data_IF_773518485189
#
_entry.id   IF_773518485189
#
_cell.length_a   1.000
_cell.length_b   1.000
_cell.length_c   1.000
_cell.angle_alpha   90.00
_cell.angle_beta   90.00
_cell.angle_gamma   90.00
#
_symmetry.space_group_name_H-M   'P 1'
#
loop_
_entity.id
_entity.type
_entity.pdbx_description
1 polymer ?
#
# COMPACT_ATOMS: atom_id res chain seq x y z
N UNK A 1 -49.11 -37.24 94.72
CA UNK A 1 -48.95 -37.88 93.12
C UNK A 1 -48.59 -36.91 92.12
N UNK A 2 -47.20 -37.87 91.97
CA UNK A 2 -46.04 -37.44 91.30
C UNK A 2 -46.00 -36.97 90.07
N UNK A 3 -45.97 -35.55 89.92
CA UNK A 3 -44.81 -35.17 88.26
C UNK A 3 -43.88 -34.17 88.48
N UNK A 4 -42.90 -34.91 87.93
CA UNK A 4 -41.61 -34.67 87.65
C UNK A 4 -41.37 -33.18 87.28
N UNK A 5 -40.23 -32.30 87.94
CA UNK A 5 -39.72 -31.49 86.86
C UNK A 5 -38.86 -32.18 86.12
N UNK A 6 -38.69 -30.99 84.87
CA UNK A 6 -37.88 -31.76 83.81
C UNK A 6 -37.14 -30.07 83.29
N UNK A 7 -36.24 -29.69 83.38
CA UNK A 7 -34.96 -28.89 82.99
C UNK A 7 -35.03 -28.98 81.14
N UNK A 8 -35.01 -27.55 80.54
CA UNK A 8 -34.37 -27.72 79.04
C UNK A 8 -33.46 -26.92 79.09
N UNK A 9 -32.76 -27.84 78.54
CA UNK A 9 -31.41 -27.37 78.85
C UNK A 9 -31.29 -27.00 76.59
N UNK A 10 -30.92 -25.42 76.65
CA UNK A 10 -30.96 -24.92 75.40
C UNK A 10 -29.05 -25.16 74.56
N UNK A 11 -29.47 -26.54 73.70
CA UNK A 11 -28.16 -26.48 73.55
C UNK A 11 -28.05 -25.88 71.77
N UNK A 12 -27.16 -24.48 71.76
CA UNK A 12 -26.94 -23.73 70.47
C UNK A 12 -25.99 -24.97 69.92
N UNK A 13 -26.61 -25.55 68.84
CA UNK A 13 -25.79 -25.68 67.24
C UNK A 13 -25.18 -24.70 66.49
N UNK A 14 -24.16 -24.39 66.71
CA UNK A 14 -23.68 -23.62 65.70
C UNK A 14 -22.97 -23.99 64.41
N UNK A 15 -24.05 -23.93 63.49
CA UNK A 15 -23.14 -24.66 62.39
C UNK A 15 -22.39 -23.54 61.69
N UNK A 16 -20.99 -24.19 61.80
CA UNK A 16 -19.49 -23.57 61.01
C UNK A 16 -19.77 -23.82 59.68
N UNK A 17 -20.31 -23.14 58.72
CA UNK A 17 -20.15 -22.79 57.23
C UNK A 17 -18.36 -22.54 56.94
N UNK A 18 -17.57 -24.39 57.26
CA UNK A 18 -16.90 -24.32 57.05
C UNK A 18 -16.46 -24.46 55.22
N UNK A 19 -16.02 -23.41 54.20
CA UNK A 19 -15.61 -23.71 53.11
C UNK A 19 -14.78 -24.20 52.99
N UNK A 20 -14.61 -25.70 52.73
CA UNK A 20 -13.56 -26.63 52.33
C UNK A 20 -12.84 -25.64 50.99
N UNK A 21 -11.79 -25.47 50.30
CA UNK A 21 -11.20 -25.03 49.56
C UNK A 21 -11.20 -26.02 48.56
N UNK A 22 -11.67 -26.29 47.73
CA UNK A 22 -11.28 -26.93 46.46
C UNK A 22 -9.48 -27.79 46.59
N UNK A 23 -8.92 -28.12 46.67
CA UNK A 23 -7.64 -28.29 46.68
C UNK A 23 -7.00 -28.07 45.00
N UNK A 24 -6.33 -26.68 44.95
CA UNK A 24 -5.88 -26.06 43.59
C UNK A 24 -5.28 -26.99 43.13
N UNK A 25 -5.06 -27.90 42.56
CA UNK A 25 -4.19 -28.91 41.09
C UNK A 25 -5.29 -28.84 40.14
N UNK A 26 -5.26 -27.28 39.79
CA UNK A 26 -5.00 -27.03 38.22
C UNK A 26 -3.70 -27.07 37.78
N UNK A 27 -3.22 -27.53 37.50
CA UNK A 27 -1.82 -28.10 36.48
C UNK A 27 -2.47 -26.65 35.45
N UNK A 28 -2.06 -25.50 34.98
CA UNK A 28 -2.19 -24.89 34.20
C UNK A 28 -1.57 -25.64 32.74
N UNK A 29 -2.62 -25.58 32.09
CA UNK A 29 -2.73 -26.18 30.88
C UNK A 29 -1.59 -25.95 29.53
N UNK A 30 -0.61 -26.79 29.85
CA UNK A 30 0.59 -26.75 29.17
C UNK A 30 0.41 -26.65 27.68
N UNK A 31 -0.04 -25.52 27.35
CA UNK A 31 0.06 -24.62 25.88
C UNK A 31 -0.51 -23.30 25.90
N UNK A 32 0.21 -22.82 24.75
CA UNK A 32 -0.23 -21.24 24.77
C UNK A 32 -1.43 -20.65 24.79
N UNK A 33 -2.36 -20.11 25.71
CA UNK A 33 -3.75 -19.80 25.39
C UNK A 33 -3.98 -18.53 24.97
N UNK A 34 -3.03 -18.32 23.87
CA UNK A 34 -2.70 -16.91 22.97
C UNK A 34 -4.03 -17.51 22.11
N UNK A 35 -4.65 -17.09 21.99
CA UNK A 35 -5.66 -17.59 20.31
C UNK A 35 -5.18 -16.74 19.17
N UNK A 36 -5.65 -17.44 17.84
CA UNK A 36 -4.91 -17.22 16.61
C UNK A 36 -4.84 -15.79 16.50
N UNK A 37 -4.05 -15.40 15.42
CA UNK A 37 -3.77 -13.71 15.47
C UNK A 37 -3.55 -14.08 13.36
N UNK A 38 -4.83 -13.41 12.54
CA UNK A 38 -4.28 -13.06 10.99
C UNK A 38 -3.46 -11.88 11.07
N UNK A 39 -2.14 -12.98 10.03
CA UNK A 39 -1.09 -12.40 9.24
C UNK A 39 -1.12 -11.57 8.06
N UNK A 40 -2.18 -12.32 7.57
CA UNK A 40 -2.24 -11.92 5.81
C UNK A 40 -3.54 -12.24 5.24
N UNK A 41 -3.92 -11.35 4.39
CA UNK A 41 -5.13 -10.96 3.37
C UNK A 41 -4.92 -11.49 1.79
N UNK A 42 -4.83 -12.41 1.18
CA UNK A 42 -4.46 -12.67 -0.16
C UNK A 42 -5.49 -12.71 -1.14
N UNK A 43 -5.24 -12.42 -2.43
CA UNK A 43 -6.13 -12.85 -3.50
C UNK A 43 -5.56 -12.85 -4.79
N UNK A 44 -5.46 -14.29 -4.86
CA UNK A 44 -5.26 -15.03 -6.67
C UNK A 44 -6.09 -14.71 -7.52
N UNK A 45 -7.53 -14.46 -7.53
CA UNK A 45 -8.20 -14.53 -8.12
C UNK A 45 -9.56 -13.62 -8.11
N UNK A 46 -10.14 -13.56 -8.61
CA UNK A 46 -11.65 -12.20 -9.06
C UNK A 46 -12.17 -13.22 -7.29
N UNK A 47 -12.35 -14.41 -7.10
CA UNK A 47 -13.42 -15.02 -6.54
C UNK A 47 -12.69 -15.91 -5.40
N UNK A 48 -11.38 -15.41 -5.15
CA UNK A 48 -10.76 -16.24 -3.91
C UNK A 48 -10.30 -15.32 -3.02
N UNK A 49 -10.45 -15.20 -1.59
CA UNK A 49 -9.43 -14.18 -0.97
C UNK A 49 -9.01 -15.37 0.48
N UNK A 50 -7.86 -15.39 0.14
CA UNK A 50 -6.97 -16.37 0.90
C UNK A 50 -6.59 -15.47 2.40
N UNK A 51 -6.74 -15.88 3.41
CA UNK A 51 -6.67 -15.10 4.64
C UNK A 51 -5.60 -16.13 6.00
N UNK A 52 -4.30 -16.12 5.93
CA UNK A 52 -3.56 -16.44 6.79
C UNK A 52 -3.45 -16.43 7.73
N UNK A 53 -2.96 -17.09 9.08
CA UNK A 53 -2.92 -17.07 10.25
C UNK A 53 -1.92 -17.97 11.05
N UNK A 54 -1.42 -17.24 12.16
CA UNK A 54 -0.15 -18.07 13.04
C UNK A 54 -0.55 -19.43 13.54
N UNK A 55 -1.76 -20.23 13.69
CA UNK A 55 -2.05 -21.32 13.99
C UNK A 55 -3.03 -22.75 13.31
N UNK A 56 -3.60 -23.38 13.61
CA UNK A 56 -4.40 -23.93 13.09
C UNK A 56 -5.67 -23.25 13.29
N UNK A 57 -6.65 -23.29 11.99
CA UNK A 57 -8.28 -22.55 12.51
C UNK A 57 -9.12 -23.59 11.83
N UNK A 58 -10.12 -23.28 12.65
CA UNK A 58 -11.47 -23.60 12.13
C UNK A 58 -12.70 -22.10 12.05
N UNK A 59 -13.71 -22.43 10.83
CA UNK A 59 -14.38 -20.94 10.93
C UNK A 59 -15.30 -21.54 9.53
N UNK A 60 -16.75 -21.10 9.69
CA UNK A 60 -17.90 -21.14 8.47
C UNK A 60 -18.24 -19.97 8.48
N UNK A 61 -19.22 -20.02 7.17
CA UNK A 61 -19.14 -18.82 6.01
C UNK A 61 -19.73 -17.61 7.17
N UNK A 62 -21.00 -18.36 8.09
CA UNK A 62 -21.76 -17.47 8.91
C UNK A 62 -20.76 -16.51 9.60
N UNK A 63 -19.50 -16.94 9.85
CA UNK A 63 -18.64 -16.01 10.62
C UNK A 63 -17.52 -15.01 10.13
N UNK A 64 -17.82 -14.86 8.62
CA UNK A 64 -16.95 -13.84 7.85
C UNK A 64 -18.08 -12.74 7.37
N UNK A 65 -17.59 -11.77 6.79
CA UNK A 65 -18.35 -10.59 6.22
C UNK A 65 -17.57 -9.64 4.98
N UNK A 66 -17.71 -9.47 4.05
CA UNK A 66 -17.11 -8.40 3.28
C UNK A 66 -17.68 -7.20 2.90
N UNK A 67 -17.33 -5.85 3.19
CA UNK A 67 -17.62 -4.97 2.99
C UNK A 67 -16.45 -4.13 1.76
N UNK A 68 -17.11 -3.33 0.83
CA UNK A 68 -18.60 -3.36 0.37
C UNK A 68 -19.39 -4.75 0.49
N UNK A 69 -20.83 -5.35 0.63
CA UNK A 69 -21.55 -6.31 0.51
C UNK A 69 -21.12 -7.35 -0.40
N UNK A 70 -20.30 -8.00 -0.28
CA UNK A 70 -20.31 -9.46 -1.14
C UNK A 70 -20.96 -10.54 -0.36
N UNK A 71 -21.66 -11.31 -0.88
CA UNK A 71 -21.88 -12.47 -0.11
C UNK A 71 -20.74 -13.71 -0.10
N UNK A 72 -20.71 -14.84 0.74
CA UNK A 72 -19.64 -15.72 0.84
C UNK A 72 -20.72 -16.89 0.65
N UNK A 73 -19.97 -17.90 -0.38
CA UNK A 73 -20.72 -18.52 -1.07
C UNK A 73 -19.96 -20.23 -0.05
N UNK A 74 -18.66 -20.08 0.33
CA UNK A 74 -18.10 -21.18 0.77
C UNK A 74 -16.82 -20.64 2.00
N UNK A 75 -16.79 -21.43 2.74
CA UNK A 75 -15.20 -21.41 3.59
C UNK A 75 -14.61 -22.49 3.41
N UNK A 76 -13.03 -22.78 3.47
CA UNK A 76 -12.68 -24.11 3.28
C UNK A 76 -11.58 -23.54 4.16
N UNK A 77 -11.07 -24.55 5.43
CA UNK A 77 -9.99 -24.51 6.40
C UNK A 77 -8.83 -25.40 5.76
N UNK A 78 -7.82 -24.96 5.92
CA UNK A 78 -6.19 -25.93 5.28
C UNK A 78 -5.29 -25.26 6.71
N UNK A 79 -5.50 -26.09 7.91
CA UNK A 79 -4.40 -25.52 8.54
C UNK A 79 -4.35 -24.38 9.11
N UNK A 80 -3.25 -23.76 8.74
CA UNK A 80 -3.16 -21.95 9.12
C UNK A 80 -4.63 -21.07 8.29
N UNK A 81 -4.55 -21.19 7.11
CA UNK A 81 -5.38 -20.89 6.03
C UNK A 81 -6.68 -20.83 6.02
N UNK A 82 -7.39 -20.32 5.66
CA UNK A 82 -8.77 -19.95 5.70
C UNK A 82 -9.44 -19.74 3.84
N UNK A 83 -9.67 -20.39 3.29
CA UNK A 83 -10.05 -19.91 1.58
C UNK A 83 -11.71 -19.51 1.93
N UNK A 84 -11.41 -18.31 1.70
CA UNK A 84 -13.23 -17.68 1.37
C UNK A 84 -13.58 -16.92 -0.02
N UNK A 85 -14.14 -17.74 -0.49
CA UNK A 85 -14.99 -18.01 -2.19
C UNK A 85 -16.34 -16.94 -2.09
N UNK A 86 -16.05 -15.57 -2.37
CA UNK A 86 -17.85 -14.79 -2.27
C UNK A 86 -18.57 -15.39 -3.56
N UNK A 87 -19.72 -15.13 -3.57
CA UNK A 87 -20.41 -15.21 -4.30
C UNK A 87 -20.49 -14.56 -5.84
N UNK A 88 -20.00 -14.03 -5.52
CA UNK A 88 -19.79 -12.95 -7.35
C UNK A 88 -18.64 -12.76 -7.11
N UNK A 89 -17.56 -13.01 -8.44
CA UNK A 89 -16.49 -12.09 -8.48
C UNK A 89 -15.74 -10.53 -7.98
N UNK A 90 -15.29 -10.61 -7.26
CA UNK A 90 -14.78 -8.81 -6.56
C UNK A 90 -14.34 -8.16 -7.93
N UNK A 91 -15.04 -6.53 -7.52
CA UNK A 91 -14.15 -5.98 -9.08
C UNK A 91 -12.40 -5.22 -8.85
N UNK A 92 -11.76 -5.35 -9.62
CA UNK A 92 -10.27 -5.42 -9.73
C UNK A 92 -9.66 -3.84 -9.24
N UNK A 93 -9.15 -4.18 -8.06
CA UNK A 93 -8.49 -2.55 -7.99
C UNK A 93 -9.26 -2.20 -7.13
N UNK A 94 -10.99 -2.28 -6.48
CA UNK A 94 -11.47 -2.04 -5.48
C UNK A 94 -11.38 -2.09 -4.14
N UNK A 95 -11.39 -1.21 -3.06
CA UNK A 95 -10.92 -1.86 -1.84
C UNK A 95 -12.08 -2.26 -1.23
N UNK A 96 -11.93 -3.24 -0.35
CA UNK A 96 -12.77 -4.30 -0.32
C UNK A 96 -12.23 -4.63 1.83
N UNK A 97 -12.60 -4.39 2.58
CA UNK A 97 -12.73 -5.32 4.22
C UNK A 97 -13.09 -6.42 4.49
N UNK A 98 -12.74 -7.32 4.66
CA UNK A 98 -12.90 -8.73 5.82
C UNK A 98 -12.90 -8.69 7.13
N UNK A 99 -14.16 -8.75 7.57
CA UNK A 99 -14.01 -9.37 9.38
C UNK A 99 -14.60 -10.48 9.37
N UNK A 100 -14.05 -10.79 10.26
CA UNK A 100 -14.28 -12.53 10.55
C UNK A 100 -14.20 -12.83 11.52
N UNK A 101 -14.66 -14.22 12.28
CA UNK A 101 -13.90 -14.31 13.62
C UNK A 101 -13.60 -16.09 13.22
N UNK A 102 -12.62 -16.30 14.22
CA UNK A 102 -11.69 -17.60 14.08
C UNK A 102 -11.63 -18.42 15.18
N UNK A 103 -11.39 -19.68 15.22
CA UNK A 103 -11.12 -20.41 16.40
C UNK A 103 -10.23 -21.34 16.11
N UNK A 104 -9.55 -21.94 17.07
CA UNK A 104 -8.61 -22.85 17.13
C UNK A 104 -9.09 -24.06 17.77
N UNK A 105 -7.92 -25.47 17.91
CA UNK A 105 -8.11 -26.53 18.04
C UNK A 105 -8.43 -26.56 20.00
N UNK A 106 -8.05 -25.43 20.23
CA UNK A 106 -8.32 -25.48 21.81
C UNK A 106 -9.51 -24.66 22.11
N UNK A 107 -10.60 -23.77 20.99
CA UNK A 107 -11.79 -23.51 21.42
C UNK A 107 -11.39 -21.46 22.10
N UNK A 108 -10.11 -21.30 21.55
CA UNK A 108 -9.65 -19.82 22.12
C UNK A 108 -9.92 -18.99 20.24
N UNK A 109 -10.90 -17.84 20.31
CA UNK A 109 -11.24 -17.03 19.44
C UNK A 109 -11.02 -16.34 19.10
N UNK A 110 -10.64 -15.69 18.22
CA UNK A 110 -10.16 -14.28 17.91
C UNK A 110 -11.36 -13.79 16.29
N UNK A 111 -11.87 -12.27 16.93
CA UNK A 111 -12.01 -11.45 15.42
C UNK A 111 -11.15 -10.91 15.08
N UNK A 112 -10.98 -10.12 14.10
CA UNK A 112 -10.40 -9.72 13.20
C UNK A 112 -10.36 -8.82 12.06
N UNK A 113 -10.34 -7.98 11.55
CA UNK A 113 -10.25 -7.09 9.98
C UNK A 113 -9.45 -6.50 9.54
N UNK A 114 -9.80 -7.07 8.30
CA UNK A 114 -8.17 -6.96 7.18
C UNK A 114 -8.80 -6.04 6.29
N UNK A 115 -8.28 -5.17 5.45
CA UNK A 115 -8.24 -4.12 3.85
C UNK A 115 -7.46 -5.04 2.93
N UNK A 116 -8.34 -5.28 2.43
CA UNK A 116 -7.30 -5.92 0.75
C UNK A 116 -8.15 -5.67 -0.36
N UNK A 117 -7.47 -5.17 -1.36
CA UNK A 117 -7.90 -5.09 -2.82
C UNK A 117 -8.67 -5.99 -4.23
N UNK A 118 -9.51 -5.91 -4.46
CA UNK A 118 -9.66 -6.95 -5.59
C UNK A 118 -9.32 -7.33 -6.93
N UNK A 119 -9.01 -8.60 -7.20
CA UNK A 119 -7.64 -9.01 -7.81
C UNK A 119 -7.99 -8.28 -9.18
N UNK A 120 -6.87 -8.10 -9.74
CA UNK A 120 -6.74 -7.34 -11.06
C UNK A 120 -6.10 -8.76 -11.87
N UNK A 121 -6.33 -9.03 -12.72
CA UNK A 121 -6.07 -10.25 -14.03
C UNK A 121 -5.36 -10.08 -14.66
N UNK A 122 -5.72 -8.52 -15.45
CA UNK A 122 -5.19 -7.95 -16.16
C UNK A 122 -4.00 -7.14 -16.16
N UNK A 123 -3.65 -7.26 -15.61
CA UNK A 123 -1.80 -5.90 -14.68
C UNK A 123 -1.57 -5.59 -16.10
N UNK A 124 -1.34 -3.95 -16.33
CA UNK A 124 -0.45 -3.60 -17.58
C UNK A 124 1.11 -4.05 -16.62
N UNK A 125 1.87 -3.37 -17.45
CA UNK A 125 3.73 -2.78 -17.14
C UNK A 125 3.64 -1.50 -17.35
N UNK A 126 3.76 -0.81 -15.63
CA UNK A 126 4.35 0.66 -16.06
C UNK A 126 5.69 0.95 -15.29
N UNK A 127 6.09 2.27 -16.28
CA UNK A 127 6.82 2.43 -15.72
C UNK A 127 7.03 3.86 -15.20
N UNK A 128 7.79 4.80 -13.94
CA UNK A 128 7.72 6.12 -13.96
C UNK A 128 8.56 6.42 -14.86
N UNK A 129 7.93 7.66 -15.75
CA UNK A 129 8.93 7.89 -17.23
C UNK A 129 9.36 9.09 -17.04
N UNK A 130 8.83 10.08 -16.45
CA UNK A 130 8.99 11.55 -16.39
C UNK A 130 8.46 12.16 -15.20
N UNK A 131 9.22 13.49 -14.78
CA UNK A 131 8.51 13.51 -13.91
C UNK A 131 9.02 15.26 -13.43
N UNK A 132 8.61 16.17 -12.66
CA UNK A 132 9.17 17.30 -12.08
C UNK A 132 8.43 17.52 -10.37
N UNK A 133 9.38 18.35 -9.86
CA UNK A 133 9.24 18.19 -8.39
C UNK A 133 9.08 19.61 -7.89
N UNK A 134 9.41 20.14 -8.88
CA UNK A 134 9.28 22.11 -8.27
C UNK A 134 8.56 22.93 -9.45
N UNK A 135 7.19 22.67 -9.00
CA UNK A 135 5.88 22.86 -10.25
C UNK A 135 5.70 23.91 -9.31
N UNK A 136 4.33 25.13 -10.44
CA UNK A 136 4.34 26.11 -10.62
C UNK A 136 2.79 26.06 -10.80
N UNK A 137 1.86 27.47 -10.62
CA UNK A 137 0.68 27.43 -10.72
C UNK A 137 0.53 27.17 -11.72
N UNK A 138 0.96 27.07 -13.02
CA UNK A 138 0.78 26.98 -14.93
C UNK A 138 1.23 25.78 -14.78
N UNK A 139 2.13 24.85 -14.22
CA UNK A 139 3.43 23.89 -14.40
C UNK A 139 3.00 23.00 -13.03
N UNK A 140 2.08 21.85 -13.03
CA UNK A 140 2.00 21.47 -12.22
C UNK A 140 3.25 20.43 -11.67
N UNK A 141 3.10 20.06 -10.42
CA UNK A 141 3.93 18.78 -10.36
C UNK A 141 3.30 17.86 -11.48
N UNK A 142 3.70 16.96 -12.31
CA UNK A 142 3.19 16.10 -13.09
C UNK A 142 4.49 14.48 -12.67
N UNK A 143 3.65 13.70 -12.54
CA UNK A 143 4.56 12.51 -12.77
C UNK A 143 3.81 11.98 -13.87
N UNK A 144 4.60 11.11 -15.19
CA UNK A 144 4.13 10.53 -15.72
C UNK A 144 4.07 9.09 -15.88
N UNK A 145 3.44 7.97 -16.43
CA UNK A 145 3.91 6.92 -16.62
C UNK A 145 3.97 6.00 -17.87
N UNK A 146 4.93 5.60 -18.07
CA UNK A 146 4.59 5.15 -19.10
C UNK A 146 4.08 3.37 -19.49
N UNK A 147 3.73 3.18 -20.75
CA UNK A 147 2.64 1.60 -20.27
C UNK A 147 3.23 1.21 -21.64
N UNK A 148 4.58 0.04 -20.94
CA UNK A 148 5.29 -1.11 -21.42
C UNK A 148 4.42 -2.35 -21.95
N UNK A 149 3.32 -2.48 -21.23
CA UNK A 149 2.35 -3.39 -21.85
C UNK A 149 1.38 -3.33 -21.13
N UNK A 150 0.62 -3.16 -21.97
CA UNK A 150 -1.71 -3.12 -21.38
C UNK A 150 -2.08 -3.78 -20.56
N UNK A 151 -3.36 -3.26 -20.51
CA UNK A 151 -4.09 -4.03 -19.66
C UNK A 151 -4.39 -3.04 -18.79
N UNK A 152 -5.75 -3.59 -17.77
CA UNK A 152 -6.15 -2.74 -16.79
C UNK A 152 -5.73 -1.78 -15.62
N UNK A 153 -5.64 -0.68 -15.76
CA UNK A 153 -4.73 -0.48 -14.80
C UNK A 153 -5.52 0.18 -13.06
N UNK A 154 -6.55 -0.59 -13.11
CA UNK A 154 -7.44 -1.17 -11.56
C UNK A 154 -6.41 -1.11 -10.68
N UNK A 155 -6.90 -0.57 -9.52
CA UNK A 155 -5.81 -0.43 -8.18
C UNK A 155 -4.58 -0.23 -8.18
N UNK A 156 -3.81 -0.12 -9.26
CA UNK A 156 -1.54 0.38 -9.40
C UNK A 156 -1.80 1.72 -8.75
N UNK A 157 -1.22 1.76 -7.75
CA UNK A 157 -1.06 2.83 -7.13
C UNK A 157 0.19 3.77 -7.07
N UNK A 158 0.58 5.25 -7.35
CA UNK A 158 1.54 5.91 -7.29
C UNK A 158 1.79 5.88 -5.99
N UNK A 159 2.66 6.08 -5.22
CA UNK A 159 3.02 7.24 -4.11
C UNK A 159 4.18 7.51 -4.02
N UNK A 160 4.14 9.45 -3.85
CA UNK A 160 5.06 9.90 -2.93
C UNK A 160 5.64 9.42 -2.18
N UNK A 161 6.62 8.83 -1.70
CA UNK A 161 6.96 7.90 -0.60
C UNK A 161 7.32 6.34 -1.45
N UNK A 162 6.92 5.33 0.17
CA UNK A 162 6.58 3.99 -0.62
C UNK A 162 5.49 3.61 0.32
N UNK A 163 5.30 2.74 0.30
CA UNK A 163 3.24 1.81 0.29
C UNK A 163 3.50 2.19 2.13
N UNK A 164 5.00 1.82 2.90
CA UNK A 164 4.80 2.11 4.22
C UNK A 164 4.70 3.50 5.00
N UNK A 165 5.34 4.63 3.70
CA UNK A 165 5.75 5.90 4.73
C UNK A 165 5.69 6.87 2.93
N UNK A 166 4.58 7.18 3.16
CA UNK A 166 4.34 8.38 2.05
C UNK A 166 3.62 9.64 2.08
N UNK A 167 4.09 10.77 1.44
CA UNK A 167 3.03 11.75 1.50
C UNK A 167 2.32 11.55 0.90
N UNK A 168 1.71 11.35 -0.23
CA UNK A 168 0.59 11.52 -1.01
C UNK A 168 0.74 10.33 -1.84
N UNK A 169 -0.62 9.73 -2.32
CA UNK A 169 -0.89 8.43 -2.84
C UNK A 169 -1.79 8.63 -3.72
N UNK A 170 -1.99 8.01 -5.01
CA UNK A 170 -3.03 7.85 -5.71
C UNK A 170 -3.38 6.56 -6.16
N UNK A 171 -4.12 6.33 -6.03
CA UNK A 171 -4.91 4.78 -6.83
C UNK A 171 -5.61 5.35 -8.02
N UNK A 172 -4.59 4.45 -9.15
CA UNK A 172 -5.52 4.21 -10.72
C UNK A 172 -6.58 3.91 -10.46
N UNK A 173 -8.04 4.62 -10.88
CA UNK A 173 -9.17 3.82 -11.64
C UNK A 173 -9.15 2.72 -12.26
N UNK A 174 -10.38 1.87 -12.46
CA UNK A 174 -10.17 1.07 -13.56
C UNK A 174 -10.65 1.48 -15.11
N UNK A 175 -9.34 1.66 -16.02
CA UNK A 175 -9.25 2.00 -17.23
C UNK A 175 -8.36 0.65 -17.70
N UNK A 176 -8.68 0.73 -19.37
CA UNK A 176 -7.89 -0.03 -20.11
C UNK A 176 -6.44 1.22 -20.75
N UNK A 177 -5.22 1.02 -20.75
CA UNK A 177 -4.13 1.19 -21.37
C UNK A 177 -3.23 0.30 -22.24
N UNK A 178 -2.86 0.71 -23.80
CA UNK A 178 -1.88 0.15 -24.63
C UNK A 178 -1.09 0.07 -24.42
N UNK A 179 0.11 -1.28 -25.04
CA UNK A 179 1.79 -0.71 -24.91
C UNK A 179 1.64 0.66 -25.49
N UNK A 180 2.84 1.37 -25.12
CA UNK A 180 3.13 3.01 -25.78
C UNK A 180 2.13 3.69 -25.44
N UNK A 181 1.03 3.51 -24.52
CA UNK A 181 0.30 4.86 -23.59
C UNK A 181 0.84 5.31 -22.96
N UNK A 182 0.28 6.76 -22.53
CA UNK A 182 1.49 7.81 -21.28
C UNK A 182 0.13 7.81 -20.39
N UNK A 183 0.69 7.84 -19.24
CA UNK A 183 -0.32 7.97 -17.97
C UNK A 183 -0.01 9.69 -17.54
N UNK A 184 -0.63 10.74 -17.50
CA UNK A 184 -0.03 11.65 -16.75
C UNK A 184 -1.20 11.90 -15.30
N UNK A 185 -0.16 12.18 -14.02
CA UNK A 185 -0.67 12.34 -12.87
C UNK A 185 -0.26 13.59 -12.40
N UNK A 186 -0.81 14.81 -11.86
CA UNK A 186 -0.98 16.05 -11.95
C UNK A 186 -1.06 16.35 -10.40
N UNK A 187 0.19 15.94 -9.55
CA UNK A 187 0.20 16.12 -8.00
C UNK A 187 0.11 17.20 -7.79
N UNK A 188 -0.27 18.72 -8.09
CA UNK A 188 -0.32 19.88 -7.50
C UNK A 188 -1.05 20.90 -8.15
N UNK A 189 -2.26 20.48 -8.66
CA UNK A 189 -3.04 21.20 -10.08
C UNK A 189 -3.73 22.32 -9.12
N UNK A 190 -4.76 23.17 -10.34
CA UNK A 190 -4.83 24.16 -9.77
C UNK A 190 -6.32 24.15 -9.18
N UNK A 191 -7.24 23.06 -9.23
CA UNK A 191 -8.41 22.73 -8.41
C UNK A 191 -9.62 23.56 -9.27
N UNK A 192 -9.09 23.62 -10.72
CA UNK A 192 -10.46 23.99 -11.57
C UNK A 192 -11.54 22.65 -12.40
N UNK A 193 -12.52 23.23 -12.64
CA UNK A 193 -13.47 22.03 -13.32
C UNK A 193 -13.56 21.35 -14.55
N UNK A 194 -12.46 21.89 -14.91
CA UNK A 194 -11.54 21.28 -16.35
C UNK A 194 -10.52 20.25 -15.97
N UNK A 195 -10.39 20.10 -15.01
CA UNK A 195 -8.94 18.96 -14.21
C UNK A 195 -9.76 17.75 -14.17
N UNK A 196 -10.43 16.90 -15.05
CA UNK A 196 -11.22 15.80 -14.78
C UNK A 196 -10.21 14.90 -15.30
N UNK A 197 -10.12 13.63 -14.75
CA UNK A 197 -9.84 12.19 -14.69
C UNK A 197 -10.35 11.61 -16.22
N UNK A 198 -9.37 11.44 -16.68
CA UNK A 198 -9.85 10.90 -18.23
C UNK A 198 -9.81 9.36 -18.03
N UNK A 199 -10.82 8.69 -18.47
CA UNK A 199 -11.26 7.46 -18.35
C UNK A 199 -12.05 6.22 -19.68
N UNK A 200 -12.18 7.27 -20.36
CA UNK A 200 -12.73 6.45 -21.74
C UNK A 200 -12.19 7.94 -22.93
N UNK A 201 -11.83 8.37 -22.72
CA UNK A 201 -11.12 9.75 -24.05
C UNK A 201 -10.03 10.24 -23.17
N UNK A 202 -8.97 10.63 -23.65
CA UNK A 202 -7.73 11.15 -23.76
C UNK A 202 -7.81 12.71 -23.52
N UNK A 203 -8.64 13.43 -24.62
CA UNK A 203 -8.83 14.45 -25.26
C UNK A 203 -9.85 15.79 -24.34
N UNK A 204 -9.95 15.05 -23.05
CA UNK A 204 -11.24 15.82 -21.84
C UNK A 204 -10.73 16.50 -21.17
N UNK A 205 -9.77 16.51 -20.62
CA UNK A 205 -9.16 17.00 -19.83
C UNK A 205 -8.72 18.67 -20.41
N UNK A 206 -8.38 20.44 -19.85
CA UNK A 206 -7.99 21.31 -20.04
C UNK A 206 -7.72 21.88 -19.28
N UNK A 207 -6.87 21.26 -18.04
CA UNK A 207 -6.16 21.63 -16.84
C UNK A 207 -4.37 21.94 -17.58
N UNK A 208 -3.45 23.08 -16.87
CA UNK A 208 -2.40 22.93 -17.58
C UNK A 208 -1.29 21.44 -17.78
N UNK A 209 -0.73 21.73 -18.45
CA UNK A 209 0.11 21.04 -19.16
C UNK A 209 -0.96 19.52 -19.22
N UNK A 210 -2.01 19.38 -19.56
CA UNK A 210 -3.17 18.63 -20.21
C UNK A 210 -2.06 18.12 -21.59
N UNK A 211 -2.85 16.81 -21.43
CA UNK A 211 -2.39 15.96 -23.23
C UNK A 211 -3.49 15.63 -24.12
N UNK A 212 -3.72 15.65 -25.24
CA UNK A 212 -4.70 14.99 -26.04
C UNK A 212 -3.98 13.49 -26.44
N UNK A 213 -2.89 13.16 -26.21
CA UNK A 213 -2.10 12.02 -26.37
C UNK A 213 -2.05 10.78 -24.94
N UNK A 214 -1.97 11.37 -23.88
CA UNK A 214 -1.91 11.04 -22.55
C UNK A 214 -3.30 10.56 -22.00
N UNK A 215 -3.08 9.89 -20.92
CA UNK A 215 -4.43 9.49 -20.07
C UNK A 215 -4.48 10.87 -18.93
N UNK A 216 -5.21 11.84 -18.61
CA UNK A 216 -4.99 12.66 -17.73
C UNK A 216 -6.15 13.09 -16.48
N UNK A 217 -5.05 12.52 -15.43
CA UNK A 217 -5.29 12.41 -13.84
C UNK A 217 -4.79 13.58 -12.87
N UNK A 218 -5.71 14.06 -11.92
CA UNK A 218 -5.69 15.22 -11.33
C UNK A 218 -6.06 14.78 -9.36
N UNK A 219 -4.72 14.99 -8.79
CA UNK A 219 -4.54 14.83 -7.45
C UNK A 219 -5.35 16.32 -6.95
N UNK A 220 -6.77 16.35 -6.55
CA UNK A 220 -7.36 17.18 -6.29
C UNK A 220 -7.13 17.47 -4.56
N UNK A 221 -5.80 18.93 -4.46
CA UNK A 221 -5.75 19.50 -3.31
C UNK A 221 -4.12 18.65 -2.70
N UNK A 222 -3.68 18.02 -3.39
CA UNK A 222 -2.48 17.63 -3.92
C UNK A 222 -1.00 18.37 -3.20
N UNK A 223 -0.35 18.34 -2.35
CA UNK A 223 0.53 18.73 -1.75
C UNK A 223 2.13 19.03 -2.92
N UNK A 224 2.02 18.25 -3.99
CA UNK A 224 3.25 18.35 -5.24
C UNK A 224 4.12 17.30 -4.46
N UNK A 225 5.66 16.63 -5.20
CA UNK A 225 6.52 16.55 -5.01
C UNK A 225 7.81 17.46 -4.02
N UNK A 226 8.49 17.13 -3.07
CA UNK A 226 9.59 17.55 -2.31
C UNK A 226 10.47 17.44 -3.28
N UNK A 227 11.01 18.75 -3.81
CA UNK A 227 11.68 19.73 -4.65
C UNK A 227 13.07 19.11 -4.13
N UNK A 228 13.64 18.95 -3.22
CA UNK A 228 14.64 18.98 -2.53
C UNK A 228 15.10 17.13 -3.06
N UNK A 229 14.75 16.28 -2.76
CA UNK A 229 14.34 14.91 -2.58
C UNK A 229 13.12 14.13 -2.25
N UNK A 230 13.35 12.87 -2.43
CA UNK A 230 11.92 12.25 -2.57
C UNK A 230 12.45 10.61 -3.26
N UNK A 231 11.17 10.27 -2.82
CA UNK A 231 10.80 8.58 -3.62
C UNK A 231 9.49 8.74 -4.64
N UNK A 232 9.30 8.06 -5.27
CA UNK A 232 8.07 7.82 -6.17
C UNK A 232 8.31 6.24 -5.94
N UNK A 233 7.30 5.64 -6.36
CA UNK A 233 7.31 4.39 -5.96
C UNK A 233 5.63 3.78 -6.64
N UNK A 234 5.62 2.64 -7.50
CA UNK A 234 4.25 2.30 -8.16
C UNK A 234 4.54 0.91 -7.56
N UNK A 235 3.00 0.67 -6.94
CA UNK A 235 2.94 -0.75 -6.69
C UNK A 235 1.73 -1.56 -7.45
N UNK A 236 1.33 -2.74 -7.03
CA UNK A 236 0.37 -3.52 -7.86
C UNK A 236 -0.92 -2.55 -7.38
N UNK A 237 -1.10 -2.93 -6.12
CA UNK A 237 -1.67 -2.21 -5.11
C UNK A 237 -1.55 -1.68 -4.04
N UNK A 238 -2.24 -0.90 -2.94
CA UNK A 238 -1.76 -0.44 -2.09
C UNK A 238 -1.05 -1.22 -1.02
N UNK A 239 -1.09 -2.61 -0.72
CA UNK A 239 -0.71 -3.39 -0.26
C UNK A 239 0.55 -4.23 -1.26
N UNK A 240 0.43 -4.27 -2.61
CA UNK A 240 1.19 -5.34 -3.16
C UNK A 240 2.95 -5.03 -3.52
N UNK A 241 2.98 -5.92 -4.65
CA UNK A 241 4.40 -5.77 -4.93
C UNK A 241 4.76 -4.47 -5.71
N UNK A 242 5.72 -3.92 -5.39
CA UNK A 242 7.03 -2.94 -5.81
C UNK A 242 6.87 -3.23 -7.71
N UNK A 243 6.37 -2.40 -8.45
CA UNK A 243 6.53 -1.92 -9.82
C UNK A 243 8.09 -1.57 -10.50
N UNK A 244 7.89 -0.39 -9.93
CA UNK A 244 9.00 0.58 -10.48
C UNK A 244 8.71 1.82 -8.74
N UNK A 245 10.41 2.15 -9.33
CA UNK A 245 10.89 3.25 -8.37
C UNK A 245 11.71 4.49 -8.72
N UNK A 246 11.76 5.66 -8.39
CA UNK A 246 12.85 6.38 -8.59
C UNK A 246 12.97 7.05 -7.66
N UNK A 247 14.28 7.43 -6.79
CA UNK A 247 14.90 7.73 -5.90
C UNK A 247 15.25 9.22 -6.40
N UNK A 248 15.71 9.97 -6.19
CA UNK A 248 15.89 11.15 -6.15
C UNK A 248 16.14 12.17 -4.81
N UNK A 249 17.56 13.54 -5.29
CA UNK A 249 18.00 14.11 -4.24
C UNK A 249 19.02 15.54 -4.52
N UNK A 250 19.14 16.25 -3.95
CA UNK A 250 20.25 17.24 -4.36
C UNK A 250 21.46 17.36 -3.19
N UNK A 251 21.08 16.40 -2.58
CA UNK A 251 22.37 15.94 -0.81
C UNK A 251 23.00 15.11 -1.72
N UNK A 252 24.20 14.56 -0.52
CA UNK A 252 25.16 13.93 -0.46
C UNK A 252 25.75 13.65 0.88
N UNK A 253 26.66 12.31 0.97
CA UNK A 253 26.94 11.99 2.22
C UNK A 253 27.08 12.39 3.22
N UNK A 254 28.15 13.51 2.61
CA UNK A 254 28.99 14.72 2.52
C UNK A 254 27.52 15.58 3.41
N UNK A 255 26.53 16.10 3.17
CA UNK A 255 25.90 17.17 3.64
C UNK A 255 25.18 17.41 4.60
N UNK A 256 25.25 16.10 5.20
CA UNK A 256 24.97 16.12 7.37
C UNK A 256 25.79 14.54 7.40
N UNK A 257 25.74 14.31 8.95
CA UNK A 257 26.44 13.10 9.38
C UNK A 257 25.45 11.95 9.80
N UNK A 258 23.87 12.86 9.77
CA UNK A 258 22.60 12.01 10.56
C UNK A 258 21.94 11.24 8.63
N UNK A 259 21.34 9.63 9.49
CA UNK A 259 20.82 9.67 7.79
C UNK A 259 21.82 9.19 6.93
N UNK A 260 22.93 8.56 6.94
CA UNK A 260 23.48 8.43 5.82
C UNK A 260 23.74 10.07 4.68
N UNK A 261 23.12 11.23 4.97
CA UNK A 261 23.23 12.72 4.45
C UNK A 261 22.41 12.58 3.54
N UNK A 262 20.82 11.40 3.72
CA UNK A 262 19.59 11.77 2.92
C UNK A 262 19.04 13.33 3.77
N UNK A 263 19.10 13.79 5.22
CA UNK A 263 18.48 14.82 5.64
C UNK A 263 17.67 14.44 6.19
N UNK A 264 16.67 12.84 6.38
CA UNK A 264 15.54 12.90 7.03
C UNK A 264 15.71 11.02 7.19
N UNK A 265 15.19 10.86 8.53
CA UNK A 265 15.10 9.36 8.76
C UNK A 265 14.19 8.70 7.76
N UNK A 266 12.78 10.01 7.41
CA UNK A 266 11.68 9.05 6.53
C UNK A 266 12.67 8.25 5.58
N UNK A 267 13.45 9.08 4.34
CA UNK A 267 14.09 9.27 3.23
C UNK A 267 14.88 8.25 3.23
N UNK A 268 15.37 7.85 4.14
CA UNK A 268 16.81 6.89 4.78
C UNK A 268 16.01 5.65 4.22
N UNK A 269 14.70 5.54 5.01
CA UNK A 269 13.95 4.20 5.41
C UNK A 269 13.35 3.78 4.07
N UNK A 270 13.02 5.03 3.14
CA UNK A 270 12.21 4.72 2.00
C UNK A 270 13.19 4.00 0.93
N UNK A 271 14.75 4.73 0.83
CA UNK A 271 15.81 4.60 0.02
C UNK A 271 15.85 3.13 0.58
N UNK A 272 16.15 2.82 1.84
CA UNK A 272 16.40 1.09 2.19
C UNK A 272 15.20 0.58 1.66
N UNK A 273 14.05 0.57 1.72
CA UNK A 273 12.56 0.14 1.36
C UNK A 273 12.18 -0.51 0.10
N UNK A 274 13.03 0.41 -0.83
CA UNK A 274 12.92 0.22 -2.29
C UNK A 274 14.33 -0.88 -2.56
N UNK A 275 15.30 -0.15 -2.06
CA UNK A 275 16.52 -1.58 -2.14
C UNK A 275 16.59 -3.01 -1.73
N UNK A 276 15.92 -3.29 -0.32
CA UNK A 276 15.76 -4.38 0.05
C UNK A 276 14.60 -4.94 -0.77
N UNK A 277 13.37 -4.39 -1.71
CA UNK A 277 12.44 -4.78 -2.69
C UNK A 277 13.26 -5.49 -3.78
N UNK A 278 14.26 -4.62 -4.37
CA UNK A 278 15.22 -5.12 -5.25
C UNK A 278 14.18 -3.87 -6.52
N UNK A 279 14.02 -2.83 -6.15
CA UNK A 279 13.38 -1.81 -7.07
C UNK A 279 14.62 -0.81 -7.23
N UNK A 280 15.26 -0.96 -6.92
CA UNK A 280 16.76 -0.06 -7.01
C UNK A 280 17.92 -0.61 -7.26
N UNK A 281 19.04 -0.68 -8.18
CA UNK A 281 20.19 -1.25 -8.38
C UNK A 281 21.48 -0.11 -8.14
N UNK A 282 22.20 -0.27 -6.97
CA UNK A 282 23.62 0.22 -6.47
C UNK A 282 24.77 -0.77 -6.43
N UNK A 283 25.88 0.04 -6.11
CA UNK A 283 27.35 -1.08 -5.79
C UNK A 283 27.18 -1.26 -4.53
N UNK A 284 27.08 -0.21 -3.49
CA UNK A 284 27.71 -0.68 -2.09
C UNK A 284 26.78 -1.18 -1.36
N UNK A 285 27.45 -1.54 -0.21
CA UNK A 285 26.71 -2.37 0.56
C UNK A 285 25.04 -1.65 1.52
N UNK A 286 25.41 -0.17 1.20
CA UNK A 286 23.89 0.66 1.37
C UNK A 286 23.95 1.51 0.46
N UNK A 287 22.24 1.86 0.36
CA UNK A 287 21.96 3.18 -0.88
C UNK A 287 22.43 4.42 0.05
N UNK A 288 22.89 5.09 -0.58
CA UNK A 288 23.51 6.75 -0.42
C UNK A 288 22.87 7.68 -1.11
N UNK A 289 22.76 8.73 -0.83
CA UNK A 289 22.42 9.91 -1.58
C UNK A 289 22.71 10.13 -3.20
N UNK A 290 24.08 9.59 -3.16
CA UNK A 290 24.87 9.62 -4.46
C UNK A 290 24.08 8.62 -5.64
N UNK A 291 23.95 7.57 -5.20
CA UNK A 291 22.95 6.05 -5.78
C UNK A 291 21.25 7.28 -6.55
N UNK A 292 21.32 8.35 -6.25
CA UNK A 292 19.95 8.73 -6.60
C UNK A 292 19.97 9.65 -7.52
N UNK A 293 18.73 9.83 -7.85
CA UNK A 293 19.18 11.18 -9.25
C UNK A 293 19.22 12.05 -8.55
N UNK A 294 19.82 12.99 -9.46
CA UNK A 294 20.01 14.88 -8.68
C UNK A 294 19.17 15.35 -9.48
N UNK A 295 18.12 15.91 -8.18
CA UNK A 295 17.40 16.47 -8.37
C UNK A 295 17.57 18.30 -8.44
N UNK A 296 18.87 18.66 -8.05
CA UNK A 296 19.05 20.46 -7.87
C UNK A 296 18.84 20.67 -9.38
N UNK A 297 18.67 20.52 -10.28
CA UNK A 297 18.29 21.06 -11.65
C UNK A 297 17.14 20.91 -12.49
N UNK A 298 16.06 20.15 -11.45
CA UNK A 298 14.57 20.04 -12.14
C UNK A 298 13.93 21.41 -11.39
N UNK A 299 13.02 21.69 -12.51
CA UNK A 299 12.46 23.15 -11.94
C UNK A 299 11.12 22.96 -13.02
N UNK A 300 9.80 23.92 -12.19
CA UNK A 300 8.73 24.12 -13.05
C UNK A 300 8.51 23.52 -14.54
N UNK A 301 9.67 23.97 -15.12
CA UNK A 301 10.07 23.94 -16.90
C UNK A 301 10.93 22.67 -17.38
N UNK A 302 11.85 21.74 -16.25
CA UNK A 302 12.89 21.23 -16.28
C UNK A 302 12.38 19.86 -15.68
N UNK A 303 12.23 18.95 -16.61
CA UNK A 303 11.30 17.66 -15.63
C UNK A 303 12.61 16.93 -15.78
N UNK A 304 13.03 15.57 -14.65
CA UNK A 304 13.21 14.47 -14.91
C UNK A 304 13.11 13.38 -15.74
N UNK A 305 13.81 12.77 -16.37
CA UNK A 305 13.04 12.15 -17.40
C UNK A 305 14.10 10.55 -17.75
N UNK A 306 13.54 9.73 -17.72
CA UNK A 306 14.47 8.52 -18.44
C UNK A 306 14.83 8.91 -20.20
N UNK A 307 15.66 7.83 -21.16
CA UNK A 307 16.04 8.38 -21.88
C UNK A 307 14.56 7.86 -23.11
N UNK A 308 14.73 8.52 -24.30
CA UNK A 308 13.90 8.19 -25.38
C UNK A 308 13.08 6.89 -25.46
N UNK A 309 14.06 5.74 -24.99
CA UNK A 309 13.64 3.92 -25.16
C UNK A 309 13.01 3.92 -23.57
N UNK A 310 12.76 4.98 -22.79
CA UNK A 310 12.38 4.22 -21.70
C UNK A 310 13.00 3.00 -21.08
N UNK A 311 14.31 3.01 -21.13
CA UNK A 311 15.14 1.83 -20.99
C UNK A 311 15.24 2.04 -19.35
N UNK A 312 15.46 0.34 -18.72
CA UNK A 312 15.05 0.91 -17.20
C UNK A 312 16.54 -0.19 -16.99
N UNK A 313 17.26 -0.13 -16.01
CA UNK A 313 18.48 -1.33 -15.32
C UNK A 313 18.06 -0.96 -14.00
N UNK A 314 17.11 -0.25 -13.24
CA UNK A 314 16.84 0.40 -11.63
C UNK A 314 17.88 1.04 -11.46
N UNK A 315 18.51 2.23 -12.27
CA UNK A 315 19.37 2.68 -11.62
C UNK A 315 19.59 4.49 -11.71
N UNK A 316 19.85 5.23 -10.99
CA UNK A 316 20.18 6.61 -11.37
C UNK A 316 20.52 6.80 -13.14
N UNK A 317 21.50 6.20 -13.98
CA UNK A 317 21.91 5.78 -15.19
C UNK A 317 20.41 6.32 -16.10
N UNK A 318 19.75 5.80 -15.67
CA UNK A 318 18.48 5.70 -16.69
C UNK A 318 17.79 7.39 -16.73
N UNK A 319 17.92 8.21 -15.84
CA UNK A 319 17.95 9.08 -15.64
C UNK A 319 18.93 10.77 -16.09
N UNK A 320 17.92 11.46 -16.58
CA UNK A 320 18.38 13.33 -16.83
C UNK A 320 17.43 14.25 -16.66
N UNK A 321 17.92 15.16 -16.60
CA UNK A 321 17.47 16.41 -16.71
C UNK A 321 17.07 17.09 -17.62
N UNK A 322 15.87 17.45 -18.74
CA UNK A 322 15.72 17.63 -19.76
C UNK A 322 16.18 19.56 -19.54
N UNK A 323 16.74 20.00 -20.65
CA UNK A 323 16.42 21.37 -20.42
C UNK A 323 14.91 22.02 -20.62
N UNK A 324 14.90 24.19 -20.17
CA UNK A 324 13.76 24.76 -19.94
C UNK A 324 12.82 24.47 -21.17
N UNK A 325 11.80 24.11 -21.08
CA UNK A 325 10.39 23.62 -21.65
C UNK A 325 10.74 22.55 -22.61
N UNK A 326 11.85 21.66 -22.09
CA UNK A 326 12.16 20.59 -23.28
C UNK A 326 11.11 19.02 -22.46
N UNK A 327 10.23 19.13 -21.44
CA UNK A 327 9.38 18.37 -20.90
C UNK A 327 9.08 17.64 -21.98
N UNK A 328 8.49 16.24 -21.66
CA UNK A 328 7.80 15.51 -22.67
C UNK A 328 6.73 14.29 -22.54
N UNK A 329 5.93 15.32 -21.83
CA UNK A 329 4.53 14.88 -21.05
C UNK A 329 3.82 14.20 -22.30
N UNK A 330 3.41 13.06 -22.44
CA UNK A 330 2.60 12.57 -23.29
C UNK A 330 2.88 11.95 -24.57
N UNK A 331 4.28 11.93 -24.92
CA UNK A 331 5.20 11.73 -25.72
C UNK A 331 6.13 10.95 -25.65
N UNK A 332 7.01 10.46 -26.71
CA UNK A 332 8.58 10.01 -26.49
C UNK A 332 9.22 11.25 -25.99
N UNK A 333 10.26 10.44 -24.78
CA UNK A 333 10.95 10.67 -23.92
C UNK A 333 12.14 12.22 -24.88
N UNK A 334 12.30 13.30 -24.15
CA UNK A 334 13.24 13.95 -24.73
C UNK A 334 14.85 13.56 -24.26
N UNK A 335 15.90 13.26 -25.25
CA UNK A 335 17.49 12.81 -24.88
C UNK A 335 18.03 13.87 -24.62
N UNK A 336 17.63 15.15 -25.17
CA UNK A 336 17.83 16.37 -24.63
C UNK A 336 19.00 16.57 -23.13
N UNK A 337 19.92 17.02 -22.50
CA UNK A 337 20.34 16.92 -21.71
C UNK A 337 20.57 18.15 -21.14
N UNK A 338 19.70 18.95 -20.08
CA UNK A 338 20.34 20.36 -19.35
C UNK A 338 22.19 20.18 -18.81
N UNK A 339 22.49 20.96 -19.38
CA UNK A 339 24.11 21.24 -18.91
C UNK A 339 24.07 22.52 -18.67
N UNK A 340 24.94 22.75 -17.18
CA UNK A 340 24.82 24.15 -16.61
C UNK A 340 25.95 25.14 -17.42
#
# INVERSE_FOLDING_TARGET
>A
MTIHFFEISLICLTILSACTPLPAEKKPAQGTAAPPVATEVLNSSPSLITLRFDKEISADPSDFMIVPEVGISSVECHGQTVEVYPTQPLVAGEEYFIKGTVQDSKRNSTSFGMTFFGFNPDLPVLLINEFTTNGSGKHPDTVELYVRKGGNAAGITLFGGTKTTFQDKFILPSFHVNAGDYVLIHLKPQGIETEVDEKERKDEAKGYDSSDTAWDFWVQGGSGLSGNNGALTLYTNPYGQLMDAALYTNRTSESDSNYRGFGSAKLMLQADEIAESGGWNFEADEIAPEDCIWSADSTATRSICRSGTSADTDTKGDWHTVPTSRFSFGKENSDEIYVK
#
